data_IF_455656873022
#
_entry.id   IF_455656873022
#
_cell.length_a   1.000
_cell.length_b   1.000
_cell.length_c   1.000
_cell.angle_alpha   90.00
_cell.angle_beta   90.00
_cell.angle_gamma   90.00
#
_symmetry.space_group_name_H-M   'P 1'
#
loop_
_entity.id
_entity.type
_entity.pdbx_description
1 polymer ?
#
# COMPACT_ATOMS: atom_id res chain seq x y z
N UNK A 1 19.10 -5.93 2.73
CA UNK A 1 19.02 -4.57 3.56
C UNK A 1 17.53 -5.09 4.15
N UNK A 2 17.74 -5.15 5.20
CA UNK A 2 16.51 -5.29 6.27
C UNK A 2 15.78 -3.58 6.37
N UNK A 3 14.77 -3.20 6.23
CA UNK A 3 13.81 -1.67 6.52
C UNK A 3 13.51 -1.99 8.05
N UNK A 4 14.15 -1.47 9.18
CA UNK A 4 13.72 -0.92 10.10
C UNK A 4 12.55 -1.10 10.49
N UNK A 5 12.57 -1.99 11.58
CA UNK A 5 11.58 -1.96 12.85
C UNK A 5 11.60 -0.48 13.89
N UNK A 6 11.11 0.36 13.21
CA UNK A 6 10.55 1.42 14.80
C UNK A 6 9.23 2.02 14.07
N UNK A 7 8.64 1.85 14.80
CA UNK A 7 6.93 2.79 15.27
C UNK A 7 5.46 2.12 14.10
N UNK A 8 5.21 1.35 14.33
CA UNK A 8 3.63 1.41 14.50
C UNK A 8 3.21 1.94 12.66
N UNK A 9 3.91 1.31 11.56
CA UNK A 9 2.90 2.44 10.56
C UNK A 9 3.31 1.61 9.11
N UNK A 10 2.99 0.25 9.09
CA UNK A 10 3.05 -0.58 7.86
C UNK A 10 1.54 -0.39 7.58
N UNK A 11 1.73 -0.65 6.28
CA UNK A 11 0.31 -0.40 5.17
C UNK A 11 0.01 -1.91 5.57
N UNK A 12 -1.13 -1.30 6.00
CA UNK A 12 -2.39 -2.65 5.86
C UNK A 12 -3.55 -2.71 5.27
N UNK A 13 -4.00 -3.77 4.51
CA UNK A 13 -5.05 -3.78 3.44
C UNK A 13 -6.03 -4.80 4.78
N UNK A 14 -7.37 -4.16 4.77
CA UNK A 14 -8.14 -4.29 6.05
C UNK A 14 -9.78 -4.30 5.26
N UNK A 15 -10.49 -5.60 5.57
CA UNK A 15 -11.90 -4.93 5.32
C UNK A 15 -12.48 -4.93 5.77
N UNK A 16 -13.47 -3.72 4.80
CA UNK A 16 -14.18 -2.53 5.69
C UNK A 16 -15.86 -3.31 5.15
N UNK A 17 -16.29 -3.54 6.11
CA UNK A 17 -18.11 -3.65 6.08
C UNK A 17 -18.42 -2.66 6.01
N UNK A 18 -19.06 -2.02 4.72
CA UNK A 18 -19.81 -0.55 4.58
C UNK A 18 -21.71 -1.22 4.58
N UNK A 19 -22.48 -1.19 5.20
CA UNK A 19 -23.83 -1.09 5.19
C UNK A 19 -23.64 -2.55 4.88
N UNK A 20 -24.06 -2.62 3.18
CA UNK A 20 -24.19 -3.84 2.54
C UNK A 20 -23.32 -4.65 1.90
N UNK A 21 -22.13 -3.80 1.88
CA UNK A 21 -20.92 -4.25 1.04
C UNK A 21 -19.69 -4.50 1.92
N UNK A 22 -19.18 -5.21 1.51
CA UNK A 22 -17.60 -5.81 2.45
C UNK A 22 -16.87 -4.43 1.63
N UNK A 23 -16.08 -3.66 1.48
CA UNK A 23 -14.78 -3.45 0.42
C UNK A 23 -13.57 -3.67 1.29
N UNK A 24 -12.15 -3.40 0.46
CA UNK A 24 -11.00 -3.67 0.93
C UNK A 24 -10.38 -2.58 0.90
N UNK A 25 -9.98 -1.97 2.00
CA UNK A 25 -9.23 -0.87 2.25
C UNK A 25 -8.02 -0.45 2.93
N UNK A 26 -7.00 0.14 2.59
CA UNK A 26 -5.73 0.62 2.87
C UNK A 26 -5.88 1.34 4.13
N UNK A 27 -5.12 1.14 5.34
CA UNK A 27 -6.00 1.50 6.58
C UNK A 27 -4.61 2.18 6.93
N UNK A 28 -3.66 1.54 7.93
CA UNK A 28 -2.48 2.21 8.62
C UNK A 28 -1.37 1.98 7.70
N UNK A 29 -0.94 3.46 7.62
CA UNK A 29 0.45 3.52 6.57
C UNK A 29 0.15 4.51 5.38
N UNK A 30 -0.97 4.32 5.13
CA UNK A 30 -1.80 4.82 3.75
C UNK A 30 -1.42 6.16 3.59
N UNK A 31 -1.02 7.58 4.94
CA UNK A 31 -0.99 8.49 5.12
C UNK A 31 0.62 8.89 4.54
N UNK A 32 0.96 7.98 5.61
CA UNK A 32 2.75 7.93 4.78
C UNK A 32 3.08 7.48 3.26
N UNK A 33 2.47 6.89 2.97
CA UNK A 33 2.83 6.49 2.06
C UNK A 33 2.32 7.39 1.11
N UNK A 34 1.34 8.31 0.87
CA UNK A 34 0.74 9.60 -0.29
C UNK A 34 2.09 10.38 0.57
N UNK A 35 2.24 11.11 1.80
CA UNK A 35 3.40 12.19 2.15
C UNK A 35 4.78 11.94 1.77
N UNK A 36 5.12 10.59 2.01
CA UNK A 36 6.94 10.24 0.77
C UNK A 36 6.53 10.20 -0.98
N UNK A 37 5.59 9.73 -1.23
CA UNK A 37 4.69 9.99 -2.75
C UNK A 37 4.19 11.37 -3.01
N UNK A 38 4.11 12.41 -2.46
CA UNK A 38 3.36 13.65 -2.80
C UNK A 38 3.56 14.41 -3.94
N UNK A 39 4.91 14.46 -4.04
CA UNK A 39 5.24 14.64 -5.62
C UNK A 39 4.34 14.16 -7.42
N UNK A 40 4.59 12.83 -7.07
CA UNK A 40 4.51 11.79 -7.76
C UNK A 40 2.61 11.30 -7.57
N UNK A 41 2.28 10.92 -6.59
CA UNK A 41 1.07 10.92 -6.44
C UNK A 41 -0.06 12.01 -6.08
N UNK A 42 -0.07 12.32 -7.45
CA UNK A 42 -1.45 13.21 -7.78
C UNK A 42 -2.88 12.76 -8.56
N UNK A 43 -3.66 14.05 -7.86
CA UNK A 43 -4.84 13.33 -9.01
C UNK A 43 -4.56 12.81 -10.31
N UNK A 44 -5.20 11.23 -10.74
CA UNK A 44 -5.21 10.95 -11.52
C UNK A 44 -3.87 9.98 -12.01
N UNK A 45 -2.81 9.80 -10.94
CA UNK A 45 -1.77 9.08 -10.73
C UNK A 45 -2.46 7.61 -10.23
N UNK A 46 -1.27 6.73 -11.22
CA UNK A 46 -1.89 5.39 -10.88
C UNK A 46 -1.29 4.66 -10.10
N UNK A 47 -1.85 3.68 -8.92
CA UNK A 47 -1.18 2.73 -8.05
C UNK A 47 -1.27 1.60 -8.47
N UNK A 48 0.02 0.39 -8.41
CA UNK A 48 0.01 -0.94 -8.39
C UNK A 48 0.29 -1.30 -6.89
N UNK A 49 -0.57 -2.65 -6.91
CA UNK A 49 -1.00 -3.26 -5.53
C UNK A 49 -0.33 -4.96 -5.92
N UNK A 50 0.60 -5.30 -5.56
CA UNK A 50 0.89 -6.56 -5.47
C UNK A 50 0.57 -7.49 -4.36
N UNK A 51 0.15 -8.86 -4.02
CA UNK A 51 0.30 -9.56 -3.35
C UNK A 51 1.58 -10.63 -3.31
N UNK A 52 2.05 -11.20 -2.18
CA UNK A 52 3.50 -12.22 -2.66
C UNK A 52 3.25 -13.09 -1.59
N UNK A 53 3.88 -13.75 -1.52
CA UNK A 53 4.21 -15.07 -0.73
C UNK A 53 5.35 -15.13 -0.03
N UNK A 54 5.83 -14.82 0.84
CA UNK A 54 7.13 -15.01 1.39
C UNK A 54 7.24 -16.43 1.96
N UNK A 55 7.95 -17.50 1.19
CA UNK A 55 8.02 -18.71 1.58
C UNK A 55 9.00 -19.44 2.85
N UNK A 56 9.91 -18.20 3.01
CA UNK A 56 10.78 -18.56 4.16
C UNK A 56 10.38 -18.48 5.42
N UNK A 57 9.15 -17.42 5.43
CA UNK A 57 8.66 -17.33 6.44
C UNK A 57 6.59 -17.60 6.40
N UNK A 58 6.58 -18.38 5.55
CA UNK A 58 4.80 -18.60 5.39
C UNK A 58 4.45 -17.64 5.47
N UNK A 59 4.69 -16.08 5.13
CA UNK A 59 3.90 -14.74 5.43
C UNK A 59 3.14 -14.30 4.26
N UNK A 60 1.70 -14.09 3.87
CA UNK A 60 1.55 -13.88 2.84
C UNK A 60 1.66 -11.59 3.16
N UNK A 61 2.30 -11.14 1.95
CA UNK A 61 2.75 -9.72 2.11
C UNK A 61 2.23 -8.98 1.07
N UNK A 62 2.26 -7.51 1.16
CA UNK A 62 1.60 -6.61 0.57
C UNK A 62 2.97 -5.66 -0.46
N UNK A 63 2.82 -5.11 -1.28
CA UNK A 63 3.33 -3.92 -2.07
C UNK A 63 2.68 -3.38 -2.78
N UNK A 64 3.14 -1.49 -2.68
CA UNK A 64 2.32 -0.93 -3.22
C UNK A 64 3.51 0.48 -3.80
N UNK A 65 3.30 0.50 -4.98
CA UNK A 65 4.02 1.84 -6.01
C UNK A 65 2.96 2.42 -6.16
N UNK A 66 3.51 4.12 -6.66
CA UNK A 66 3.35 4.70 -7.73
C UNK A 66 3.81 4.67 -9.13
N UNK A 67 3.08 4.36 -10.10
CA UNK A 67 3.34 4.22 -11.13
C UNK A 67 3.62 5.43 -12.12
N UNK A 68 4.66 5.99 -12.38
CA UNK A 68 4.59 6.86 -13.60
C UNK A 68 3.88 6.44 -15.00
N UNK A 69 3.12 7.29 -15.37
CA UNK A 69 2.56 6.87 -16.57
C UNK A 69 3.41 7.68 -17.87
N UNK A 70 4.07 6.82 -18.54
CA UNK A 70 5.18 7.26 -19.83
C UNK A 70 4.00 7.64 -20.77
N UNK A 71 4.30 9.21 -20.18
CA UNK A 71 4.08 10.45 -21.15
C UNK A 71 4.28 11.33 -20.63
N UNK A 72 5.62 12.01 -20.87
CA UNK A 72 6.83 12.77 -20.73
C UNK A 72 6.61 13.33 -22.59
#
# INVERSE_FOLDING_TARGET
MALDTTSNEVLRLARWNLNTVSTLVLRTGWNNFVNENKNDLKLGATIQVWSFRMEDQNKLCLAIAVVKSVDD
#
